data_IF_843759985990
#
_entry.id   IF_843759985990
#
_cell.length_a   1.000
_cell.length_b   1.000
_cell.length_c   1.000
_cell.angle_alpha   90.00
_cell.angle_beta   90.00
_cell.angle_gamma   90.00
#
_symmetry.space_group_name_H-M   'P 1'
#
loop_
_entity.id
_entity.type
_entity.pdbx_description
1 polymer ?
#
# COMPACT_ATOMS: atom_id res chain seq x y z
N UNK A 1 3.94 40.37 -31.52
CA UNK A 1 5.46 40.34 -30.86
C UNK A 1 4.72 39.36 -30.03
N UNK A 2 4.97 37.96 -30.21
CA UNK A 2 4.82 36.73 -29.24
C UNK A 2 6.39 36.38 -29.20
N UNK A 3 6.79 35.64 -27.86
CA UNK A 3 7.89 34.83 -27.62
C UNK A 3 7.85 33.14 -27.76
N UNK A 4 8.49 33.08 -28.68
CA UNK A 4 8.17 31.45 -28.81
C UNK A 4 9.91 31.18 -27.83
N UNK A 5 8.83 29.95 -27.08
CA UNK A 5 10.30 29.44 -26.47
C UNK A 5 9.79 27.93 -26.84
N UNK A 6 10.64 27.10 -27.09
CA UNK A 6 11.16 25.65 -27.77
C UNK A 6 11.33 25.17 -26.55
N UNK A 7 11.21 24.43 -25.71
CA UNK A 7 12.13 23.56 -24.63
C UNK A 7 11.59 21.97 -24.91
N UNK A 8 12.96 21.71 -26.23
CA UNK A 8 13.49 20.38 -26.62
C UNK A 8 14.56 20.48 -25.35
N UNK A 9 14.85 19.26 -24.41
CA UNK A 9 15.40 18.46 -23.91
C UNK A 9 15.04 17.16 -23.61
N UNK A 10 15.97 16.23 -24.40
CA UNK A 10 15.98 14.96 -24.18
C UNK A 10 17.59 15.19 -23.80
N UNK A 11 17.84 15.13 -22.58
CA UNK A 11 19.19 14.99 -22.07
C UNK A 11 19.32 13.74 -21.34
N UNK A 12 19.87 12.80 -21.30
CA UNK A 12 20.74 11.67 -20.74
C UNK A 12 21.17 11.45 -19.46
N UNK A 13 20.35 10.35 -18.81
CA UNK A 13 20.69 9.86 -16.97
C UNK A 13 21.99 9.68 -17.44
N UNK A 14 23.21 10.44 -17.38
CA UNK A 14 24.68 10.28 -17.62
C UNK A 14 25.61 10.89 -16.48
N UNK A 15 25.07 11.59 -14.96
CA UNK A 15 25.99 11.87 -14.01
C UNK A 15 25.86 11.42 -12.74
N UNK A 16 25.23 10.69 -12.50
CA UNK A 16 25.33 10.09 -11.34
C UNK A 16 26.20 8.72 -10.92
N UNK A 17 27.12 8.40 -11.58
CA UNK A 17 27.75 7.28 -11.93
C UNK A 17 29.59 7.51 -10.90
N UNK A 18 29.42 8.43 -9.88
CA UNK A 18 30.26 8.36 -9.19
C UNK A 18 30.05 8.15 -7.24
N UNK A 19 29.62 7.38 -6.80
CA UNK A 19 30.25 7.01 -5.79
C UNK A 19 30.24 5.49 -6.03
N UNK A 20 31.65 5.11 -6.09
CA UNK A 20 32.34 3.53 -5.87
C UNK A 20 33.38 3.85 -4.77
N UNK A 21 33.14 2.84 -3.96
CA UNK A 21 34.67 3.42 -2.99
C UNK A 21 35.52 2.13 -3.56
N UNK A 22 36.98 2.05 -3.27
CA UNK A 22 37.77 1.53 -3.45
C UNK A 22 38.10 0.49 -2.94
N UNK A 23 37.43 -1.10 -3.63
CA UNK A 23 38.16 -2.11 -2.99
C UNK A 23 38.87 -2.85 -4.33
N UNK A 24 40.15 -2.54 -3.73
CA UNK A 24 40.74 -3.08 -4.58
C UNK A 24 41.31 -5.09 -4.93
N UNK A 25 41.18 -5.30 -5.84
CA UNK A 25 41.89 -6.69 -6.21
C UNK A 25 40.81 -8.16 -6.14
N UNK A 26 40.97 -8.85 -7.79
CA UNK A 26 40.96 -10.06 -7.74
C UNK A 26 39.95 -10.74 -7.32
N UNK A 27 39.20 -10.90 -7.93
CA UNK A 27 38.69 -12.39 -9.25
C UNK A 27 37.01 -11.62 -9.60
N UNK A 28 37.97 -11.42 -11.01
CA UNK A 28 36.40 -11.04 -12.23
C UNK A 28 35.45 -12.85 -12.32
N UNK A 29 34.77 -12.77 -11.70
CA UNK A 29 33.51 -13.94 -11.56
C UNK A 29 32.30 -13.04 -11.33
N UNK A 30 32.11 -11.53 -12.01
CA UNK A 30 30.73 -11.17 -12.37
C UNK A 30 29.98 -11.91 -12.91
N UNK A 31 29.17 -12.95 -12.87
CA UNK A 31 28.13 -14.01 -13.61
C UNK A 31 27.26 -12.66 -13.87
N UNK A 32 27.67 -12.00 -15.18
CA UNK A 32 26.64 -11.04 -16.01
C UNK A 32 26.04 -12.50 -16.80
N UNK A 33 24.70 -12.54 -15.76
CA UNK A 33 23.90 -13.57 -16.74
C UNK A 33 23.55 -12.26 -17.85
N UNK A 34 24.60 -12.01 -19.25
CA UNK A 34 24.27 -11.17 -19.77
C UNK A 34 23.76 -12.29 -20.83
N UNK A 35 21.97 -12.80 -21.49
CA UNK A 35 21.59 -13.00 -22.69
C UNK A 35 22.37 -12.51 -23.24
N UNK A 36 23.18 -13.45 -24.12
CA UNK A 36 24.31 -13.53 -25.03
C UNK A 36 23.07 -13.11 -26.66
N UNK A 37 22.92 -11.93 -26.83
CA UNK A 37 22.36 -11.48 -27.90
C UNK A 37 22.28 -11.97 -29.29
N UNK A 38 22.05 -12.94 -29.20
CA UNK A 38 21.64 -13.85 -30.57
C UNK A 38 20.13 -13.92 -31.67
N UNK A 39 19.52 -13.11 -30.77
CA UNK A 39 18.10 -12.76 -31.26
C UNK A 39 17.74 -11.56 -32.62
N UNK A 40 17.57 -12.36 -33.58
CA UNK A 40 16.70 -11.38 -34.92
C UNK A 40 16.75 -10.20 -34.86
N UNK A 41 17.46 -9.25 -35.35
CA UNK A 41 17.02 -7.89 -35.27
C UNK A 41 16.04 -7.56 -35.99
N UNK A 42 14.40 -8.42 -36.04
CA UNK A 42 13.45 -8.38 -36.89
C UNK A 42 12.78 -6.59 -36.07
N UNK A 43 12.20 -6.52 -37.49
CA UNK A 43 11.46 -5.13 -37.20
C UNK A 43 10.48 -4.81 -36.35
N UNK A 44 10.00 -6.45 -35.92
CA UNK A 44 9.02 -6.56 -34.54
C UNK A 44 9.35 -6.53 -33.19
N UNK A 45 10.89 -6.92 -32.90
CA UNK A 45 11.25 -6.61 -31.69
C UNK A 45 11.99 -5.43 -31.67
N UNK A 46 11.80 -4.20 -32.40
CA UNK A 46 12.17 -2.94 -32.32
C UNK A 46 10.95 -2.29 -31.50
N UNK A 47 10.11 -2.76 -32.06
CA UNK A 47 8.28 -1.92 -31.70
C UNK A 47 8.57 -2.44 -30.51
N UNK A 48 8.55 -3.68 -30.39
CA UNK A 48 8.49 -4.33 -29.13
C UNK A 48 9.14 -3.83 -27.60
N UNK A 49 10.21 -3.19 -28.35
CA UNK A 49 11.61 -2.85 -27.50
C UNK A 49 11.04 -1.41 -26.99
N UNK A 50 10.46 -0.59 -27.89
CA UNK A 50 9.99 0.95 -27.82
C UNK A 50 8.94 1.39 -26.77
N UNK A 51 7.80 -0.14 -26.91
CA UNK A 51 6.07 0.20 -25.90
C UNK A 51 7.03 0.46 -24.42
N UNK A 52 6.18 1.44 -24.25
CA UNK A 52 6.00 2.30 -22.83
C UNK A 52 6.51 1.28 -21.53
N UNK A 53 5.67 -0.14 -21.74
CA UNK A 53 6.05 -1.42 -20.43
C UNK A 53 7.33 -1.73 -20.54
N UNK A 54 8.40 -1.16 -21.48
CA UNK A 54 9.69 -1.47 -20.97
C UNK A 54 10.54 -0.73 -20.32
N UNK A 55 10.01 0.54 -19.88
CA UNK A 55 10.62 1.81 -19.10
C UNK A 55 10.52 1.21 -17.79
N UNK A 56 9.38 0.27 -17.21
CA UNK A 56 9.71 0.12 -15.80
C UNK A 56 10.44 -0.58 -15.08
N UNK A 57 10.71 -0.84 -14.50
CA UNK A 57 11.86 -1.35 -13.85
C UNK A 57 11.60 -3.10 -13.35
N UNK A 58 11.82 -3.93 -13.89
CA UNK A 58 11.46 -5.68 -13.58
C UNK A 58 12.65 -5.69 -12.76
N UNK A 59 12.38 -6.50 -11.63
CA UNK A 59 13.23 -7.24 -10.82
C UNK A 59 12.85 -8.31 -11.15
N UNK A 60 13.70 -9.94 -10.60
CA UNK A 60 13.26 -11.06 -10.66
C UNK A 60 13.40 -10.67 -8.89
N UNK A 61 12.92 -12.05 -8.22
CA UNK A 61 12.76 -12.18 -6.73
C UNK A 61 13.79 -12.10 -6.54
N UNK A 62 14.35 -11.71 -5.21
CA UNK A 62 15.19 -11.86 -4.52
C UNK A 62 14.74 -11.63 -2.96
N UNK A 63 14.20 -12.94 -2.42
CA UNK A 63 13.53 -13.29 -1.30
C UNK A 63 14.61 -13.41 0.15
N UNK A 64 15.54 -13.60 -0.12
CA UNK A 64 16.71 -13.39 0.83
C UNK A 64 16.58 -11.73 1.54
N UNK A 65 16.62 -10.83 0.87
CA UNK A 65 16.32 -9.54 1.12
C UNK A 65 14.94 -9.08 0.76
N UNK A 66 14.06 -9.44 1.30
CA UNK A 66 12.35 -9.43 1.28
C UNK A 66 11.81 -9.04 0.21
N UNK A 67 12.35 -9.25 -1.35
CA UNK A 67 12.09 -8.70 -2.40
C UNK A 67 11.33 -9.85 -3.17
N UNK A 68 10.08 -10.43 -2.86
CA UNK A 68 9.24 -11.11 -2.81
C UNK A 68 7.29 -10.41 -2.66
N UNK A 69 6.57 -10.84 -3.71
CA UNK A 69 5.17 -10.56 -3.14
C UNK A 69 4.76 -10.67 -2.06
N UNK A 70 4.81 -12.26 -1.88
CA UNK A 70 4.33 -12.99 -0.49
C UNK A 70 5.26 -14.15 -0.76
N UNK A 71 4.66 -15.23 0.29
CA UNK A 71 5.60 -16.39 0.63
C UNK A 71 7.33 -16.38 0.59
N UNK A 72 7.87 -15.34 1.18
CA UNK A 72 8.98 -15.28 1.50
C UNK A 72 9.79 -16.76 2.37
N UNK A 73 11.14 -16.54 2.43
CA UNK A 73 11.80 -17.54 3.00
C UNK A 73 11.64 -17.77 4.36
N UNK A 74 11.70 -16.56 5.13
CA UNK A 74 11.23 -16.10 6.49
C UNK A 74 9.73 -16.86 6.84
N UNK A 75 8.96 -16.08 5.67
CA UNK A 75 7.54 -16.11 6.66
C UNK A 75 7.46 -17.42 7.67
N UNK A 76 6.35 -17.13 8.66
CA UNK A 76 6.42 -17.91 9.79
C UNK A 76 5.39 -18.73 9.44
N UNK A 77 5.28 -20.70 10.01
CA UNK A 77 4.18 -21.34 10.03
C UNK A 77 2.72 -20.54 10.21
N UNK A 78 1.47 -20.79 10.20
CA UNK A 78 0.53 -20.24 11.10
C UNK A 78 0.69 -20.97 12.41
N UNK A 79 0.61 -20.56 13.62
CA UNK A 79 0.32 -21.42 14.80
C UNK A 79 0.20 -20.34 15.92
N UNK A 80 -0.77 -20.50 17.19
CA UNK A 80 -1.03 -19.50 18.24
C UNK A 80 -1.21 -20.43 19.44
N UNK A 81 -0.90 -20.58 20.46
CA UNK A 81 -0.78 -21.12 21.65
C UNK A 81 -1.27 -20.12 22.81
N UNK A 82 -2.34 -20.42 23.79
CA UNK A 82 -3.32 -19.53 24.68
C UNK A 82 -2.98 -20.22 25.92
N UNK A 83 -2.77 -19.49 27.16
CA UNK A 83 -2.41 -19.92 28.48
C UNK A 83 -3.33 -19.13 29.01
N UNK A 84 -4.31 -19.08 30.12
CA UNK A 84 -4.86 -18.15 30.85
C UNK A 84 -5.56 -17.25 30.65
N UNK A 85 -6.16 -17.25 29.02
CA UNK A 85 -6.27 -15.92 28.66
C UNK A 85 -5.10 -14.98 27.98
N UNK A 86 -4.01 -15.51 27.65
CA UNK A 86 -2.68 -14.60 27.27
C UNK A 86 -2.09 -15.57 25.74
N UNK A 87 -1.90 -14.96 25.04
CA UNK A 87 -1.62 -15.72 23.68
C UNK A 87 -0.02 -15.59 24.39
N UNK A 88 1.01 -17.18 24.52
CA UNK A 88 1.88 -17.02 24.91
C UNK A 88 3.03 -17.41 23.27
N UNK A 89 2.12 -17.83 22.62
CA UNK A 89 2.91 -17.95 21.84
C UNK A 89 2.09 -17.39 20.16
N UNK A 90 2.87 -16.62 19.39
CA UNK A 90 1.86 -16.68 17.35
C UNK A 90 3.15 -16.87 16.81
N UNK A 91 2.21 -17.44 15.62
CA UNK A 91 3.30 -17.59 14.39
C UNK A 91 4.76 -18.25 14.38
N UNK A 92 4.74 -18.75 15.43
CA UNK A 92 5.85 -19.49 15.90
C UNK A 92 7.31 -18.72 16.56
N UNK A 93 6.39 -17.59 17.30
CA UNK A 93 7.17 -16.79 18.10
C UNK A 93 6.98 -16.73 19.35
N UNK A 94 7.68 -17.11 20.71
CA UNK A 94 7.32 -17.22 21.41
C UNK A 94 6.75 -15.61 22.00
N UNK A 95 6.05 -15.53 23.23
CA UNK A 95 5.64 -14.08 23.97
C UNK A 95 6.95 -13.51 24.31
N UNK A 96 8.11 -14.41 24.93
CA UNK A 96 9.32 -13.91 25.48
C UNK A 96 10.20 -13.04 24.19
N UNK A 97 10.19 -13.47 22.97
CA UNK A 97 10.85 -12.84 21.86
C UNK A 97 9.73 -12.28 21.18
N UNK A 98 8.69 -11.77 21.65
CA UNK A 98 7.74 -10.56 20.71
C UNK A 98 8.43 -9.52 20.64
N UNK A 99 8.50 -8.76 19.29
CA UNK A 99 8.39 -7.75 19.43
C UNK A 99 6.96 -6.61 19.69
N UNK A 100 7.10 -5.22 19.37
CA UNK A 100 5.78 -4.18 19.74
C UNK A 100 4.68 -4.59 18.93
N UNK A 101 5.02 -5.20 17.80
CA UNK A 101 3.85 -5.70 16.51
C UNK A 101 3.69 -6.82 17.21
N UNK A 102 4.36 -7.86 17.11
CA UNK A 102 4.10 -8.97 17.76
C UNK A 102 3.15 -9.01 19.23
N UNK A 103 3.37 -8.28 19.93
CA UNK A 103 2.75 -7.99 21.57
C UNK A 103 0.91 -7.41 21.21
N UNK A 104 1.28 -6.08 20.12
CA UNK A 104 0.31 -5.34 19.62
C UNK A 104 -0.96 -6.51 19.47
N UNK A 105 -0.66 -7.14 18.47
CA UNK A 105 -1.37 -7.92 17.53
C UNK A 105 -2.09 -9.21 18.74
N UNK A 106 -1.08 -9.50 19.56
CA UNK A 106 -1.60 -10.63 20.27
C UNK A 106 -2.39 -10.13 21.98
N UNK A 107 -1.89 -9.34 22.15
CA UNK A 107 -2.79 -8.47 23.17
C UNK A 107 -4.43 -7.82 22.86
N UNK A 108 -4.38 -6.69 21.72
CA UNK A 108 -5.14 -6.66 21.09
C UNK A 108 -6.31 -6.74 19.96
N UNK A 109 -5.93 -6.96 19.16
CA UNK A 109 -6.39 -8.04 17.93
C UNK A 109 -7.56 -8.90 17.55
N UNK A 110 -6.25 -10.29 18.54
CA UNK A 110 -6.95 -11.47 17.96
C UNK A 110 -7.78 -11.91 19.62
N UNK A 111 -9.18 -11.85 18.65
CA UNK A 111 -9.95 -12.49 20.02
C UNK A 111 -10.10 -13.80 20.26
N UNK A 112 -9.27 -14.54 21.47
CA UNK A 112 -9.03 -15.66 21.93
C UNK A 112 -9.85 -16.53 22.01
N UNK A 113 -11.24 -16.17 21.92
CA UNK A 113 -12.64 -17.05 21.91
C UNK A 113 -12.65 -17.80 20.75
N UNK A 114 -12.16 -17.35 19.54
CA UNK A 114 -12.11 -17.92 18.16
C UNK A 114 -10.89 -18.44 17.62
N UNK A 115 -9.92 -17.92 18.18
CA UNK A 115 -8.52 -18.23 17.55
C UNK A 115 -8.27 -19.65 17.57
N UNK A 116 -8.37 -20.34 18.56
CA UNK A 116 -8.16 -21.96 18.67
C UNK A 116 -9.09 -22.66 17.48
N UNK A 117 -10.19 -21.84 17.45
CA UNK A 117 -10.81 -23.21 17.08
C UNK A 117 -10.99 -22.97 14.42
N UNK A 118 -10.39 -20.98 14.76
CA UNK A 118 -9.66 -20.96 13.35
C UNK A 118 -8.86 -21.25 13.25
N UNK A 119 -7.54 -21.20 14.18
CA UNK A 119 -6.08 -21.70 13.80
C UNK A 119 -6.16 -23.00 13.29
N UNK A 120 -7.44 -24.11 13.77
CA UNK A 120 -7.19 -25.71 13.29
C UNK A 120 -8.18 -25.41 12.20
N UNK A 121 -8.94 -25.14 12.10
CA UNK A 121 -9.62 -25.00 10.05
C UNK A 121 -8.58 -25.21 9.37
N UNK A 122 -8.53 -26.02 8.34
CA UNK A 122 -7.66 -25.85 7.08
C UNK A 122 -8.08 -24.71 6.33
N UNK A 123 -7.01 -24.08 5.71
CA UNK A 123 -6.98 -22.52 5.20
C UNK A 123 -7.96 -22.54 4.28
N UNK A 124 -7.87 -23.45 3.21
CA UNK A 124 -8.56 -23.83 2.39
C UNK A 124 -9.93 -23.68 2.38
N UNK A 125 -10.19 -24.33 3.57
CA UNK A 125 -11.70 -24.50 3.49
C UNK A 125 -12.04 -23.03 4.35
N UNK A 126 -11.28 -21.94 4.95
CA UNK A 126 -11.75 -20.27 5.02
C UNK A 126 -11.72 -19.89 3.69
N UNK A 127 -10.89 -20.30 2.73
CA UNK A 127 -10.48 -19.35 1.47
C UNK A 127 -12.07 -19.99 0.73
N UNK A 128 -12.79 -20.94 0.83
CA UNK A 128 -13.82 -21.15 0.04
C UNK A 128 -15.12 -20.51 0.86
N UNK A 129 -15.23 -20.67 1.70
CA UNK A 129 -16.02 -19.99 2.74
C UNK A 129 -16.13 -18.22 2.56
N UNK A 130 -14.80 -17.28 1.87
CA UNK A 130 -15.29 -16.04 1.66
C UNK A 130 -15.47 -16.04 0.26
N UNK A 131 -15.58 -17.14 -0.53
CA UNK A 131 -16.13 -16.85 -2.06
C UNK A 131 -17.51 -17.45 -2.23
N UNK A 132 -18.06 -18.77 -0.97
CA UNK A 132 -19.25 -19.06 -1.42
C UNK A 132 -20.46 -18.06 -0.66
N UNK A 133 -21.30 -17.96 -1.66
CA UNK A 133 -22.62 -17.47 -1.22
C UNK A 133 -23.73 -17.21 -0.35
N UNK A 134 -23.45 -18.73 -0.24
CA UNK A 134 -24.58 -19.35 1.20
C UNK A 134 -23.86 -18.73 2.48
N UNK A 135 -22.51 -18.31 2.29
CA UNK A 135 -21.98 -18.18 4.01
C UNK A 135 -22.13 -16.52 3.90
N UNK A 136 -22.71 -15.92 4.66
CA UNK A 136 -22.38 -14.70 5.37
C UNK A 136 -21.56 -14.18 5.68
N UNK A 137 -21.12 -12.70 5.49
CA UNK A 137 -19.99 -11.93 5.86
C UNK A 137 -19.72 -11.94 7.35
N UNK A 138 -20.81 -11.74 7.78
CA UNK A 138 -20.63 -12.25 9.66
C UNK A 138 -19.92 -12.95 9.93
N UNK A 139 -19.93 -14.64 9.49
CA UNK A 139 -19.59 -15.33 9.74
C UNK A 139 -18.17 -15.59 9.31
N UNK A 140 -17.40 -14.85 8.39
CA UNK A 140 -16.25 -14.84 7.58
C UNK A 140 -15.62 -13.47 8.65
N UNK A 141 -16.18 -12.09 9.83
CA UNK A 141 -15.87 -11.04 10.01
C UNK A 141 -15.74 -12.02 11.51
N UNK A 142 -16.38 -13.20 11.88
CA UNK A 142 -16.41 -14.17 13.21
C UNK A 142 -15.01 -14.40 13.32
N UNK A 143 -14.45 -15.49 12.15
CA UNK A 143 -13.41 -16.25 11.96
C UNK A 143 -12.13 -14.99 11.68
N UNK A 144 -12.30 -14.13 11.12
CA UNK A 144 -11.12 -12.99 10.88
C UNK A 144 -10.63 -12.75 12.01
N UNK A 145 -11.31 -12.48 13.46
CA UNK A 145 -11.18 -12.29 14.34
C UNK A 145 -9.82 -12.91 14.96
N UNK A 146 -9.62 -14.14 14.82
CA UNK A 146 -8.90 -15.39 15.50
C UNK A 146 -7.61 -15.76 14.46
N UNK A 147 -7.71 -15.12 13.47
CA UNK A 147 -6.83 -15.61 12.46
C UNK A 147 -5.55 -14.74 12.99
N UNK A 148 -4.07 -15.55 13.54
CA UNK A 148 -2.85 -15.01 12.99
C UNK A 148 -2.58 -14.12 12.20
N UNK A 149 -1.67 -13.12 12.00
CA UNK A 149 -0.90 -12.73 10.65
C UNK A 149 -0.49 -14.04 9.34
N UNK A 150 0.45 -14.98 10.05
CA UNK A 150 0.62 -16.19 8.69
C UNK A 150 -0.65 -16.46 8.68
N UNK A 151 -1.65 -17.25 9.66
CA UNK A 151 -3.27 -17.46 8.79
C UNK A 151 -4.19 -16.78 7.96
N UNK A 152 -3.91 -15.55 8.00
CA UNK A 152 -4.63 -14.72 7.05
C UNK A 152 -3.82 -15.12 5.58
N UNK A 153 -2.77 -14.80 5.56
CA UNK A 153 -2.05 -14.52 4.72
C UNK A 153 -2.00 -16.21 3.86
N UNK A 154 -2.07 -17.38 4.90
CA UNK A 154 -1.81 -18.58 4.46
C UNK A 154 -3.46 -18.98 3.36
N UNK A 155 -4.66 -18.54 4.16
CA UNK A 155 -5.67 -18.31 3.51
C UNK A 155 -5.95 -17.72 2.09
N UNK A 156 -5.56 -16.21 2.69
CA UNK A 156 -5.87 -15.70 1.02
C UNK A 156 -4.80 -15.97 -0.31
N UNK A 157 -3.54 -16.56 -0.02
CA UNK A 157 -3.18 -17.19 -1.01
C UNK A 157 -3.77 -18.52 -1.50
N UNK A 158 -4.80 -19.16 -1.17
CA UNK A 158 -5.25 -19.89 -1.62
C UNK A 158 -6.12 -19.57 -2.62
N UNK A 159 -6.50 -18.38 -2.90
CA UNK A 159 -7.78 -17.52 -3.73
C UNK A 159 -6.90 -16.84 -5.22
N UNK A 160 -7.25 -17.55 -5.94
CA UNK A 160 -7.02 -16.84 -6.91
C UNK A 160 -7.36 -14.86 -7.72
N UNK A 161 -7.04 -14.22 -8.49
CA UNK A 161 -7.83 -12.65 -8.72
C UNK A 161 -8.93 -12.78 -8.67
N UNK A 162 -10.00 -14.01 -9.53
CA UNK A 162 -11.53 -13.37 -9.71
C UNK A 162 -11.83 -14.46 -8.43
N UNK A 163 -11.57 -15.06 -7.28
CA UNK A 163 -12.30 -15.23 -6.36
C UNK A 163 -11.66 -14.23 -5.17
N UNK A 164 -10.45 -13.39 -5.41
CA UNK A 164 -10.54 -12.07 -4.80
C UNK A 164 -11.41 -11.53 -5.18
N UNK A 165 -11.94 -10.90 -6.38
CA UNK A 165 -12.84 -9.96 -6.62
C UNK A 165 -14.23 -10.39 -5.89
N UNK A 166 -14.56 -11.69 -5.91
CA UNK A 166 -15.46 -12.04 -5.19
C UNK A 166 -15.36 -11.82 -3.71
N UNK A 167 -14.24 -12.08 -3.13
CA UNK A 167 -14.24 -12.29 -1.62
C UNK A 167 -14.53 -10.31 -1.59
N UNK A 168 -13.66 -9.80 -1.84
CA UNK A 168 -14.23 -8.07 -1.99
C UNK A 168 -15.04 -7.65 -2.19
N UNK A 169 -15.61 -8.01 -3.11
CA UNK A 169 -17.10 -7.92 -3.52
C UNK A 169 -18.06 -8.68 -2.35
N UNK A 170 -17.97 -9.85 -1.23
CA UNK A 170 -18.57 -9.69 0.01
C UNK A 170 -17.93 -9.03 1.06
N UNK A 171 -16.81 -8.94 1.14
CA UNK A 171 -16.26 -8.69 2.48
C UNK A 171 -16.10 -7.02 2.82
N UNK A 172 -16.49 -6.38 1.70
CA UNK A 172 -16.70 -4.82 1.82
C UNK A 172 -17.72 -4.50 2.65
N UNK A 173 -17.03 -3.71 3.84
CA UNK A 173 -17.71 -3.10 4.92
C UNK A 173 -19.10 -2.22 4.38
N UNK A 174 -18.92 -1.61 3.56
CA UNK A 174 -19.75 -0.64 2.90
C UNK A 174 -20.50 -0.53 1.66
N UNK A 175 -21.99 -0.93 1.66
CA UNK A 175 -22.88 -1.98 0.66
C UNK A 175 -21.94 -0.35 -0.86
N UNK A 176 -22.51 0.15 -0.71
CA UNK A 176 -22.20 1.82 -1.88
C UNK A 176 -20.33 2.02 -2.12
N UNK A 177 -19.70 1.38 -3.06
CA UNK A 177 -18.48 1.87 -3.48
C UNK A 177 -18.47 3.48 -3.18
N UNK A 178 -17.37 4.07 -2.69
CA UNK A 178 -16.96 5.29 -3.27
C UNK A 178 -15.64 5.11 -3.65
N UNK A 179 -15.06 6.70 -3.76
CA UNK A 179 -13.85 6.91 -4.70
C UNK A 179 -13.03 7.82 -3.71
N UNK A 180 -11.92 8.30 -4.06
CA UNK A 180 -10.81 9.34 -3.68
C UNK A 180 -9.95 9.68 -4.98
N UNK A 181 -9.80 11.18 -4.25
CA UNK A 181 -8.94 11.62 -5.39
C UNK A 181 -7.75 12.24 -4.67
N UNK A 182 -6.25 12.82 -5.29
CA UNK A 182 -5.40 13.68 -5.22
C UNK A 182 -6.01 14.86 -5.68
N UNK A 183 -5.83 15.96 -4.89
CA UNK A 183 -6.12 17.26 -5.65
C UNK A 183 -4.94 17.70 -4.76
N UNK A 184 -3.45 18.15 -6.19
CA UNK A 184 -2.62 18.93 -5.57
C UNK A 184 -2.46 19.74 -6.56
N UNK A 185 -0.57 20.53 -6.38
CA UNK A 185 -0.50 21.17 -7.83
C UNK A 185 1.25 21.36 -7.20
N UNK A 186 2.19 21.34 -8.61
CA UNK A 186 3.41 21.21 -8.45
C UNK A 186 4.02 22.88 -7.80
N UNK A 187 3.15 23.71 -7.29
CA UNK A 187 3.47 24.87 -7.17
C UNK A 187 2.73 24.90 -5.41
N UNK A 188 1.79 24.54 -5.28
CA UNK A 188 1.22 24.25 -3.97
C UNK A 188 -0.20 25.38 -4.21
N UNK A 189 -0.27 26.20 -5.14
CA UNK A 189 -1.19 26.99 -5.53
C UNK A 189 -2.25 27.11 -4.76
N UNK A 190 -3.12 27.97 -3.85
CA UNK A 190 -4.36 27.20 -3.49
C UNK A 190 -5.64 27.80 -3.84
N UNK A 191 -5.70 28.42 -5.04
CA UNK A 191 -6.74 29.35 -5.91
C UNK A 191 -6.75 27.92 -6.85
N UNK A 192 -5.61 27.06 -7.15
CA UNK A 192 -5.80 25.92 -7.96
C UNK A 192 -6.35 24.79 -7.18
N UNK A 193 -6.19 24.51 -6.21
CA UNK A 193 -6.49 23.21 -5.03
C UNK A 193 -7.97 23.17 -4.94
N UNK A 194 -8.14 24.70 -4.90
CA UNK A 194 -10.16 25.44 -4.26
C UNK A 194 -10.80 25.06 -5.63
N UNK A 195 -10.40 25.39 -6.91
CA UNK A 195 -10.89 24.72 -8.38
C UNK A 195 -10.74 23.72 -8.12
N UNK A 196 -9.82 22.84 -8.40
CA UNK A 196 -9.71 21.33 -8.46
C UNK A 196 -10.71 20.48 -7.25
N UNK A 197 -10.28 20.71 -6.20
CA UNK A 197 -11.54 20.49 -5.45
C UNK A 197 -12.59 20.51 -5.94
N UNK A 198 -13.11 21.33 -6.16
CA UNK A 198 -14.67 21.98 -6.69
C UNK A 198 -15.03 21.02 -7.73
N UNK A 199 -13.70 20.76 -8.84
CA UNK A 199 -14.40 20.06 -9.70
C UNK A 199 -14.55 18.49 -9.43
N UNK A 200 -13.45 18.16 -8.64
CA UNK A 200 -13.52 16.79 -7.81
C UNK A 200 -14.95 16.55 -7.53
N UNK A 201 -15.53 17.45 -6.75
CA UNK A 201 -16.67 17.61 -6.07
C UNK A 201 -17.95 16.97 -6.98
N UNK A 202 -17.94 17.99 -8.07
CA UNK A 202 -18.95 17.65 -9.28
C UNK A 202 -18.66 16.70 -9.74
N UNK A 203 -17.52 15.60 -10.22
CA UNK A 203 -17.09 14.54 -10.54
C UNK A 203 -17.67 13.63 -9.58
N UNK A 204 -17.58 13.35 -8.50
CA UNK A 204 -18.67 12.58 -7.21
C UNK A 204 -17.75 11.98 -6.47
N UNK A 205 -16.58 12.59 -5.84
CA UNK A 205 -15.62 11.78 -5.19
C UNK A 205 -15.96 12.40 -4.00
N UNK A 206 -15.90 11.47 -3.28
CA UNK A 206 -16.57 11.34 -2.10
C UNK A 206 -15.51 12.00 -0.32
N UNK A 207 -14.07 11.50 -1.10
CA UNK A 207 -13.25 12.07 -0.07
C UNK A 207 -11.76 12.50 -1.31
N UNK A 208 -10.84 13.45 -0.72
CA UNK A 208 -10.41 14.57 -1.50
C UNK A 208 -8.93 14.58 -0.24
N UNK A 209 -7.47 14.20 -1.26
CA UNK A 209 -6.55 14.22 -0.45
C UNK A 209 -5.43 15.62 -1.52
N UNK A 210 -5.04 16.10 -0.28
CA UNK A 210 -3.64 16.77 -0.92
C UNK A 210 -2.56 16.56 -0.12
N UNK A 211 -1.53 17.13 -0.88
CA UNK A 211 -0.19 16.81 0.32
C UNK A 211 0.69 17.95 -0.42
N UNK A 212 2.01 18.69 -0.06
CA UNK A 212 2.78 19.11 -0.04
C UNK A 212 4.01 19.26 -0.90
N UNK A 213 4.65 20.05 -1.44
CA UNK A 213 6.00 20.41 -1.63
C UNK A 213 6.83 20.67 -0.93
N UNK A 214 6.17 21.71 0.19
CA UNK A 214 6.56 22.43 0.74
C UNK A 214 6.06 22.80 2.08
N UNK A 215 6.71 21.81 3.48
CA UNK A 215 5.89 21.64 4.52
C UNK A 215 5.40 22.73 5.03
N UNK A 216 5.91 23.82 5.42
CA UNK A 216 5.12 25.15 5.83
C UNK A 216 3.72 25.70 5.11
N UNK A 217 3.48 25.59 3.76
CA UNK A 217 2.28 25.77 3.03
C UNK A 217 1.26 24.78 3.47
N UNK A 218 1.46 23.42 4.04
CA UNK A 218 0.45 22.56 4.08
C UNK A 218 -1.52 22.99 4.63
N UNK A 219 -1.05 24.34 5.80
CA UNK A 219 -2.33 24.91 6.22
C UNK A 219 -3.03 25.50 4.91
N UNK A 220 -2.24 25.88 4.07
CA UNK A 220 -3.01 26.59 3.00
C UNK A 220 -3.57 25.59 2.16
N UNK A 221 -2.98 24.56 1.70
CA UNK A 221 -2.96 23.29 1.00
C UNK A 221 -4.49 22.63 1.31
N UNK A 222 -4.73 22.53 2.60
CA UNK A 222 -5.80 21.80 3.52
C UNK A 222 -6.68 22.64 3.62
N UNK A 223 -6.84 23.94 3.93
CA UNK A 223 -7.91 24.84 4.05
C UNK A 223 -8.58 25.11 2.34
N UNK A 224 -7.81 24.96 1.26
CA UNK A 224 -8.32 25.50 -0.13
C UNK A 224 -8.94 24.21 -0.82
N UNK A 225 -8.53 23.14 -0.47
CA UNK A 225 -9.50 22.10 -0.39
C UNK A 225 -10.74 21.67 0.07
N UNK A 226 -10.86 22.52 1.56
CA UNK A 226 -11.95 22.48 1.84
C UNK A 226 -12.83 23.00 1.61
N UNK A 227 -12.50 24.41 1.22
CA UNK A 227 -13.43 25.48 1.12
C UNK A 227 -13.78 24.89 -0.39
N UNK A 228 -12.98 24.56 -1.29
CA UNK A 228 -12.83 23.86 -2.82
C UNK A 228 -14.12 22.97 -3.08
N UNK A 229 -13.78 21.97 -1.98
CA UNK A 229 -14.59 20.49 -1.75
C UNK A 229 -15.98 20.45 -1.31
N UNK A 230 -16.44 22.00 -0.23
CA UNK A 230 -17.51 22.42 0.02
C UNK A 230 -18.66 23.18 -1.21
N UNK A 231 -17.39 23.35 -1.96
CA UNK A 231 -18.25 25.14 -2.77
C UNK A 231 -20.07 24.50 -3.59
N UNK A 232 -19.43 23.22 -4.35
CA UNK A 232 -20.73 22.90 -5.28
C UNK A 232 -21.82 22.06 -4.74
N UNK A 233 -21.02 20.96 -3.77
CA UNK A 233 -21.94 20.34 -2.25
C UNK A 233 -21.35 19.99 -1.32
N UNK A 234 -22.07 20.49 -0.52
CA UNK A 234 -21.41 19.91 1.02
C UNK A 234 -21.30 18.72 0.91
N UNK A 235 -20.35 18.15 1.92
CA UNK A 235 -20.12 16.98 2.30
C UNK A 235 -19.00 15.94 1.53
N UNK A 236 -17.75 16.53 1.00
CA UNK A 236 -16.92 16.10 0.72
C UNK A 236 -15.70 15.99 1.42
N UNK A 237 -15.37 14.58 2.12
CA UNK A 237 -14.27 14.44 3.35
C UNK A 237 -12.99 15.29 2.58
N UNK A 238 -12.21 16.03 3.70
CA UNK A 238 -10.23 16.21 2.76
C UNK A 238 -9.62 15.88 3.98
N UNK A 239 -8.33 15.64 3.70
CA UNK A 239 -7.50 15.51 4.67
C UNK A 239 -6.36 16.38 4.06
N UNK A 240 -4.77 16.42 4.74
CA UNK A 240 -3.60 16.77 4.29
C UNK A 240 -2.49 16.02 4.73
N UNK A 241 -1.66 14.73 4.06
CA UNK A 241 -0.91 14.07 3.93
C UNK A 241 0.24 14.83 4.18
N UNK A 242 0.69 14.77 5.56
CA UNK A 242 2.05 15.14 6.03
C UNK A 242 2.28 14.46 6.70
N UNK A 243 3.35 15.22 7.73
CA UNK A 243 4.14 14.39 8.93
C UNK A 243 3.23 14.34 10.01
N UNK A 244 2.86 13.35 10.64
CA UNK A 244 1.62 12.95 11.76
C UNK A 244 1.45 14.07 12.70
N UNK A 245 2.33 14.74 13.38
CA UNK A 245 2.07 15.70 14.71
C UNK A 245 1.63 17.01 13.87
N UNK A 246 1.94 17.41 13.18
CA UNK A 246 1.61 18.48 12.00
C UNK A 246 0.14 18.42 11.41
N UNK A 247 -0.18 16.41 10.26
CA UNK A 247 -1.42 16.50 10.91
C UNK A 247 -2.19 16.85 11.50
N UNK A 248 -1.83 16.28 12.72
CA UNK A 248 -3.20 16.15 13.63
C UNK A 248 -3.36 17.55 14.11
N UNK A 249 -2.62 18.32 13.88
CA UNK A 249 -2.11 19.69 14.08
C UNK A 249 -2.93 20.57 13.76
N UNK A 250 -3.23 20.00 12.22
CA UNK A 250 -4.05 21.12 11.07
C UNK A 250 -5.37 20.42 11.71
N UNK A 251 -5.97 18.69 12.18
CA UNK A 251 -7.50 18.40 12.45
C UNK A 251 -8.20 18.95 13.71
N UNK A 252 -6.73 19.66 14.29
CA UNK A 252 -7.35 19.88 15.69
C UNK A 252 -8.06 21.30 15.44
N UNK A 253 -7.38 21.83 14.55
CA UNK A 253 -7.52 23.20 14.24
C UNK A 253 -8.51 23.60 12.73
N UNK A 254 -9.24 22.09 12.82
CA UNK A 254 -10.58 22.08 12.00
C UNK A 254 -10.29 22.39 10.16
N UNK A 255 -8.71 22.28 10.06
CA UNK A 255 -8.24 22.08 8.74
C UNK A 255 -8.23 20.98 7.37
N UNK A 256 -8.99 19.96 8.66
CA UNK A 256 -9.45 19.09 7.16
C UNK A 256 -9.93 18.57 8.09
N UNK A 257 -10.98 17.22 7.63
CA UNK A 257 -11.98 16.61 7.85
C UNK A 257 -12.02 15.40 8.24
N UNK A 258 -10.50 14.69 7.90
CA UNK A 258 -10.01 13.20 8.62
C UNK A 258 -9.10 13.22 7.80
N UNK A 259 -7.54 12.11 8.40
CA UNK A 259 -6.57 11.79 8.15
C UNK A 259 -6.35 10.19 7.75
N UNK A 260 -5.79 9.76 6.68
CA UNK A 260 -5.62 8.76 6.08
C UNK A 260 -4.23 8.06 5.97
N UNK A 261 -3.29 8.81 6.05
CA UNK A 261 -1.87 8.91 6.13
C UNK A 261 -1.36 8.19 7.20
N UNK A 262 -1.78 8.47 8.09
CA UNK A 262 -1.13 7.27 9.29
C UNK A 262 -0.81 6.01 10.08
N UNK A 263 0.67 6.38 9.33
CA UNK A 263 1.23 5.01 8.65
C UNK A 263 1.55 4.24 9.69
N UNK A 264 1.82 2.58 9.69
CA UNK A 264 2.04 1.29 10.17
C UNK A 264 2.86 0.81 8.91
N UNK A 265 3.80 0.22 10.05
CA UNK A 265 4.55 -0.81 9.47
C UNK A 265 4.65 -2.26 10.12
N UNK A 266 5.31 -3.05 8.66
CA UNK A 266 5.42 -4.26 9.49
C UNK A 266 6.23 -4.82 10.10
N UNK A 267 7.27 -4.13 10.13
CA UNK A 267 8.41 -4.16 10.88
C UNK A 267 8.94 -3.06 11.93
N UNK A 268 9.35 -3.48 13.20
CA UNK A 268 9.87 -2.06 14.19
C UNK A 268 10.87 -1.43 13.64
N UNK A 269 11.91 -2.01 12.41
CA UNK A 269 12.81 -0.97 12.46
C UNK A 269 12.88 -0.44 10.91
#
# INVERSE_FOLDING_TARGET
>A
MRPETAFHNGQRAAEYANFVYPVTHKRKEVIWVAYEDKTFKTKRFQVLAEKPVNRHSYLKDWPEKGLTAFQGVKDPKPSIKIENGVVVEMDGVARADFDMIDQFIADYYIDKSVAEEVMAMDSLKIARMIVDICVPREEIVRLAKGLTPSKFVDVVTRLDETEIMMGIHKMRARKIPAIQCHTTSATDNPVQLAADAAENRLRGFSEAETTVGVAPIAPFNAISILIGGQTPHVGLLTQCAIEEALELELGMRGMTTYAETVSVYGTER
#
